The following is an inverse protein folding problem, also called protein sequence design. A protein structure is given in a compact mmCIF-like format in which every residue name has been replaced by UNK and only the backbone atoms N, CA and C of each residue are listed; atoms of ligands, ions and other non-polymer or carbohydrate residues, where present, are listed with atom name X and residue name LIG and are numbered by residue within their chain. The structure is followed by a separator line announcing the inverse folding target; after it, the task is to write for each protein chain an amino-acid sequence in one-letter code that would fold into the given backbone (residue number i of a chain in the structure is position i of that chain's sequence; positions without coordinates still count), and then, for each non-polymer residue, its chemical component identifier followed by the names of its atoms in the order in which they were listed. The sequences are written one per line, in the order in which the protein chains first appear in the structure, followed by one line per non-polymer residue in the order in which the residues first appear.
data_IF_742102889196
#
_entry.id   IF_742102889196
#
_cell.length_a   1.000
_cell.length_b   1.000
_cell.length_c   1.000
_cell.angle_alpha   90.00
_cell.angle_beta   90.00
_cell.angle_gamma   90.00
#
_symmetry.space_group_name_H-M   'P 1'
#
loop_
_entity.id
_entity.type
_entity.pdbx_description
1 polymer ?
#
# COMPACT_ATOMS: atom_id res chain seq x y z
N UNK A 1 32.43 -58.65 28.22
CA UNK A 1 32.71 -57.34 28.77
C UNK A 1 31.63 -56.50 27.31
N UNK A 2 31.01 -56.09 27.77
CA UNK A 2 29.90 -55.37 26.82
C UNK A 2 30.79 -53.97 26.45
N UNK A 3 31.08 -53.80 25.33
CA UNK A 3 31.64 -51.95 24.81
C UNK A 3 30.73 -51.71 24.14
N UNK A 4 30.15 -50.54 24.45
CA UNK A 4 28.68 -49.72 24.22
C UNK A 4 29.59 -48.81 23.27
N UNK A 5 28.42 -48.70 21.98
CA UNK A 5 28.74 -47.92 20.69
C UNK A 5 28.91 -46.77 21.23
N UNK A 6 29.29 -45.23 20.39
CA UNK A 6 28.71 -43.93 20.78
C UNK A 6 28.22 -43.76 19.14
N UNK A 7 26.80 -44.00 19.56
CA UNK A 7 26.08 -42.88 18.50
C UNK A 7 26.23 -41.90 19.04
N UNK A 8 27.12 -41.01 18.25
CA UNK A 8 27.07 -39.78 17.99
C UNK A 8 25.81 -39.04 17.42
N UNK A 9 25.19 -38.49 18.57
CA UNK A 9 24.08 -37.68 18.20
C UNK A 9 24.63 -36.40 17.40
N UNK A 10 24.18 -36.63 16.06
CA UNK A 10 23.95 -35.47 15.09
C UNK A 10 23.10 -34.43 15.85
N UNK A 11 23.21 -33.32 16.43
CA UNK A 11 22.75 -31.96 16.91
C UNK A 11 22.28 -31.22 15.46
N UNK A 12 21.44 -31.51 15.26
CA UNK A 12 20.49 -31.16 13.65
C UNK A 12 20.33 -29.57 14.73
N UNK A 13 21.42 -28.51 14.90
CA UNK A 13 21.52 -27.26 14.89
C UNK A 13 20.28 -26.53 13.65
N UNK A 14 19.37 -26.88 13.81
CA UNK A 14 18.44 -26.31 12.79
C UNK A 14 18.38 -24.76 13.42
N UNK A 15 19.04 -23.82 12.04
CA UNK A 15 18.85 -22.85 12.11
C UNK A 15 17.62 -22.01 12.66
N UNK A 16 17.23 -21.57 13.59
CA UNK A 16 15.48 -20.80 13.26
C UNK A 16 16.09 -19.22 13.22
N UNK A 17 15.83 -20.07 11.76
CA UNK A 17 15.19 -18.26 10.79
C UNK A 17 14.10 -17.86 11.66
N UNK A 18 13.81 -16.91 12.49
CA UNK A 18 13.31 -15.87 12.29
C UNK A 18 12.68 -15.14 10.66
N UNK A 19 12.28 -15.71 10.24
CA UNK A 19 11.60 -15.67 8.88
C UNK A 19 10.60 -14.71 9.46
N UNK A 20 10.68 -13.16 9.32
CA UNK A 20 9.23 -11.97 9.73
C UNK A 20 8.45 -12.90 8.58
N UNK A 21 7.71 -13.64 8.41
CA UNK A 21 7.43 -14.52 7.86
C UNK A 21 6.13 -13.28 6.75
N UNK A 22 6.33 -12.87 5.84
CA UNK A 22 5.58 -12.43 4.74
C UNK A 22 4.42 -13.10 4.32
N UNK A 23 3.17 -13.20 5.01
CA UNK A 23 2.34 -13.89 4.64
C UNK A 23 1.53 -14.69 3.26
N UNK A 24 0.95 -15.45 2.55
CA UNK A 24 1.32 -15.95 1.36
C UNK A 24 0.11 -15.26 0.87
N UNK A 25 -0.65 -14.30 1.41
CA UNK A 25 -1.89 -13.22 0.54
C UNK A 25 -0.26 -12.17 0.01
N UNK A 26 0.44 -11.53 0.88
CA UNK A 26 0.90 -10.94 0.47
C UNK A 26 1.90 -11.17 -0.23
N UNK A 27 2.39 -12.63 -0.17
CA UNK A 27 3.64 -13.28 -1.26
C UNK A 27 3.17 -13.10 -2.70
N UNK A 28 2.32 -13.63 -2.44
CA UNK A 28 1.04 -13.66 -4.34
C UNK A 28 0.91 -12.13 -4.73
N UNK A 29 0.50 -11.46 -3.96
CA UNK A 29 0.41 -9.77 -4.54
C UNK A 29 1.49 -9.07 -4.99
N UNK A 30 2.93 -9.19 -3.87
CA UNK A 30 3.73 -9.02 -4.70
C UNK A 30 4.12 -9.50 -6.11
N UNK A 31 4.08 -10.88 -5.91
CA UNK A 31 4.76 -11.55 -7.47
C UNK A 31 3.52 -11.13 -8.05
N UNK A 32 2.59 -10.78 -8.11
CA UNK A 32 1.39 -10.49 -9.47
C UNK A 32 1.85 -9.36 -9.38
N UNK A 33 1.95 -8.18 -8.64
CA UNK A 33 2.15 -6.76 -8.68
C UNK A 33 3.81 -6.01 -8.92
N UNK A 34 4.63 -7.34 -9.94
CA UNK A 34 5.84 -6.93 -9.76
C UNK A 34 6.69 -5.80 -10.79
N UNK A 35 5.70 -5.85 -11.81
CA UNK A 35 6.45 -4.52 -12.83
C UNK A 35 7.29 -3.01 -12.35
N UNK A 36 8.02 -2.55 -12.75
CA UNK A 36 8.43 -1.75 -12.01
C UNK A 36 7.54 0.07 -12.05
N UNK A 37 7.41 0.63 -11.76
CA UNK A 37 6.55 1.82 -10.87
C UNK A 37 7.58 3.38 -10.43
N UNK A 38 7.87 4.17 -11.18
CA UNK A 38 8.18 5.65 -10.80
C UNK A 38 7.65 6.43 -9.59
N UNK A 39 7.80 5.68 -8.78
CA UNK A 39 7.02 6.78 -7.39
C UNK A 39 6.84 8.62 -7.71
N UNK A 40 8.04 9.07 -8.82
CA UNK A 40 7.92 10.46 -9.11
C UNK A 40 6.37 10.21 -10.03
N UNK A 41 5.47 9.38 -10.37
CA UNK A 41 4.67 9.81 -10.71
C UNK A 41 3.24 9.93 -10.06
N UNK A 42 3.33 9.38 -8.47
CA UNK A 42 2.16 9.55 -7.58
C UNK A 42 2.58 11.00 -6.74
N UNK A 43 3.77 11.90 -7.06
CA UNK A 43 3.99 13.18 -6.15
C UNK A 43 2.80 14.09 -6.71
N UNK A 44 2.21 14.58 -5.01
CA UNK A 44 1.13 15.67 -5.70
C UNK A 44 -0.18 15.20 -4.46
N UNK A 45 -1.23 15.50 -4.83
CA UNK A 45 -2.64 15.17 -4.56
C UNK A 45 -3.07 14.50 -5.08
N UNK A 46 -3.80 13.66 -4.69
CA UNK A 46 -4.50 12.66 -5.14
C UNK A 46 -6.35 12.57 -4.57
N UNK A 47 -7.47 12.40 -5.23
CA UNK A 47 -8.67 12.31 -4.50
C UNK A 47 -9.38 10.74 -5.18
N UNK A 48 -10.02 9.97 -3.59
CA UNK A 48 -10.68 8.36 -3.95
C UNK A 48 -12.04 9.33 -4.61
N UNK A 49 -12.16 8.53 -5.80
CA UNK A 49 -13.08 9.01 -6.91
C UNK A 49 -14.20 7.88 -6.70
N UNK A 50 -13.73 6.69 -6.49
CA UNK A 50 -14.59 5.54 -6.77
C UNK A 50 -13.93 4.22 -5.88
N UNK A 51 -14.67 3.76 -5.40
CA UNK A 51 -14.74 2.58 -4.54
C UNK A 51 -15.13 1.36 -5.64
N UNK A 52 -14.52 0.11 -5.54
CA UNK A 52 -14.97 -0.95 -6.49
C UNK A 52 -14.92 -1.99 -5.20
N UNK A 53 -16.01 -2.91 -4.76
CA UNK A 53 -16.16 -4.06 -4.73
C UNK A 53 -17.13 -5.25 -5.04
N UNK A 54 -17.06 -6.36 -4.30
CA UNK A 54 -17.86 -7.72 -4.86
C UNK A 54 -19.10 -7.23 -4.26
N UNK A 55 -19.37 -6.66 -3.03
CA UNK A 55 -20.90 -6.24 -2.29
C UNK A 55 -20.73 -4.95 -2.01
N UNK A 56 -20.76 -3.83 -2.76
CA UNK A 56 -21.08 -2.71 -2.52
C UNK A 56 -21.67 -1.76 -3.59
N UNK A 57 -23.06 -2.13 -2.91
CA UNK A 57 -24.49 -1.25 -3.57
C UNK A 57 -24.66 -0.07 -2.66
N UNK A 58 -24.07 0.20 -2.52
CA UNK A 58 -24.06 1.48 -2.00
C UNK A 58 -24.24 2.91 -2.66
N UNK A 59 -25.29 4.25 -2.32
CA UNK A 59 -25.37 5.34 -2.93
C UNK A 59 -24.08 6.29 -3.02
N UNK A 60 -24.14 6.82 -3.59
CA UNK A 60 -23.19 8.14 -3.80
C UNK A 60 -22.61 9.14 -2.77
N UNK A 61 -21.31 8.89 -2.43
CA UNK A 61 -20.61 9.70 -0.52
C UNK A 61 -20.21 11.00 -1.36
N UNK A 62 -20.61 11.79 -0.35
CA UNK A 62 -19.96 12.95 -0.52
C UNK A 62 -18.77 13.03 0.64
N UNK A 63 -18.24 12.01 1.25
CA UNK A 63 -16.77 11.86 1.54
C UNK A 63 -16.12 12.10 0.70
N UNK A 64 -14.81 13.29 0.89
CA UNK A 64 -13.60 12.85 -0.12
C UNK A 64 -12.85 13.02 0.46
N UNK A 65 -12.11 11.66 0.44
CA UNK A 65 -9.99 11.41 0.83
C UNK A 65 -9.70 12.22 0.05
N UNK A 66 -8.80 12.89 0.60
CA UNK A 66 -7.55 13.80 -0.02
C UNK A 66 -6.48 13.12 0.36
N UNK A 67 -5.51 12.42 -0.47
CA UNK A 67 -3.86 12.15 0.38
C UNK A 67 -3.09 12.84 -0.82
N UNK A 68 -1.96 13.10 -0.45
CA UNK A 68 -0.79 13.58 -1.01
C UNK A 68 0.34 12.76 -0.72
N UNK A 69 1.09 12.70 -1.78
CA UNK A 69 2.23 12.05 -1.98
C UNK A 69 3.57 12.99 -1.85
N UNK A 70 4.75 12.86 -1.41
CA UNK A 70 5.63 14.37 -1.56
C UNK A 70 6.88 13.23 -1.33
N UNK A 71 7.86 14.03 -1.85
CA UNK A 71 9.47 13.48 -1.34
C UNK A 71 9.47 13.23 -0.15
N UNK A 72 10.32 12.67 0.81
CA UNK A 72 10.51 12.36 1.72
C UNK A 72 11.59 12.98 2.07
N UNK A 73 11.70 13.92 3.00
CA UNK A 73 13.54 14.59 3.52
C UNK A 73 14.30 13.32 3.98
N UNK A 74 15.73 13.90 3.59
CA UNK A 74 16.53 13.23 4.61
C UNK A 74 16.08 13.03 6.40
N UNK A 75 15.72 13.82 7.03
CA UNK A 75 15.67 13.69 8.03
C UNK A 75 14.10 12.55 8.48
N UNK A 76 13.44 12.75 7.34
CA UNK A 76 12.32 11.91 7.44
C UNK A 76 12.86 10.37 7.22
N UNK A 77 13.31 10.19 6.41
CA UNK A 77 14.22 8.76 6.11
C UNK A 77 14.97 8.44 7.62
N UNK A 78 15.83 9.39 7.55
CA UNK A 78 16.69 8.89 9.13
C UNK A 78 15.84 8.61 10.35
N UNK A 79 14.82 8.95 10.60
CA UNK A 79 13.79 9.14 11.63
C UNK A 79 12.86 7.50 11.26
N UNK A 80 12.55 7.07 10.40
CA UNK A 80 11.95 6.12 9.79
C UNK A 80 13.10 4.99 9.89
N UNK A 81 14.25 4.81 9.95
CA UNK A 81 15.82 4.33 9.34
C UNK A 81 16.03 3.63 10.79
N UNK A 82 15.93 5.06 12.20
CA UNK A 82 16.35 4.85 13.22
C UNK A 82 15.09 4.62 14.35
N UNK A 83 13.74 4.32 13.88
CA UNK A 83 12.93 4.24 14.50
C UNK A 83 12.29 2.52 14.00
N UNK A 84 12.63 1.78 13.06
CA UNK A 84 12.54 0.99 12.24
C UNK A 84 13.53 -0.27 11.98
N UNK A 85 14.99 0.24 12.70
CA UNK A 85 16.09 -0.17 12.63
C UNK A 85 15.94 -1.29 12.72
N UNK A 86 15.82 -2.41 11.69
CA UNK A 86 15.95 -3.93 11.89
C UNK A 86 16.55 -4.83 10.59
N UNK A 87 17.14 -5.48 10.71
CA UNK A 87 17.74 -5.95 9.07
C UNK A 87 17.03 -7.22 9.13
N UNK A 88 16.51 -7.43 9.32
CA UNK A 88 15.24 -8.45 8.76
C UNK A 88 13.98 -8.11 8.08
N UNK A 89 13.82 -7.10 7.94
CA UNK A 89 12.52 -6.24 7.27
C UNK A 89 12.52 -6.94 5.73
N UNK A 90 11.37 -6.85 5.01
CA UNK A 90 11.50 -6.99 3.59
C UNK A 90 11.63 -6.30 3.06
N UNK A 91 12.15 -5.23 3.01
CA UNK A 91 11.72 -3.23 2.77
C UNK A 91 13.25 -2.93 2.79
N UNK A 92 13.32 -2.36 2.53
CA UNK A 92 14.78 -0.75 2.27
C UNK A 92 14.31 0.57 2.57
N UNK A 93 14.59 1.64 3.53
CA UNK A 93 14.39 2.57 3.25
C UNK A 93 15.35 3.62 2.47
N UNK A 94 16.57 2.65 1.67
CA UNK A 94 17.05 3.03 0.39
C UNK A 94 16.53 2.96 -0.47
N UNK A 95 15.48 2.17 -0.53
CA UNK A 95 14.66 1.68 -2.10
C UNK A 95 13.52 3.15 -2.26
N UNK A 96 13.55 3.07 -3.55
CA UNK A 96 12.92 4.14 -4.28
C UNK A 96 11.84 4.59 -3.23
N UNK A 97 11.41 5.69 -2.74
CA UNK A 97 10.49 6.23 -1.49
C UNK A 97 9.75 7.43 -1.63
N UNK A 98 8.55 7.10 -0.69
CA UNK A 98 7.38 8.48 -1.32
C UNK A 98 6.68 8.57 0.23
N UNK A 99 6.95 9.98 0.25
CA UNK A 99 6.18 10.11 2.00
C UNK A 99 4.51 10.04 1.40
N UNK A 100 3.53 9.58 2.29
CA UNK A 100 1.95 9.59 2.38
C UNK A 100 1.77 9.81 3.70
N UNK A 101 0.25 10.94 3.17
CA UNK A 101 -0.39 11.11 3.72
C UNK A 101 -1.81 11.77 3.88
N UNK A 102 -3.31 10.86 4.22
CA UNK A 102 -4.53 11.49 4.02
C UNK A 102 -4.74 12.85 4.57
N UNK A 103 -5.24 13.60 4.46
CA UNK A 103 -5.77 14.77 4.55
C UNK A 103 -6.81 14.55 5.23
N UNK A 104 -7.51 14.73 6.37
CA UNK A 104 -9.31 15.19 6.93
C UNK A 104 -9.64 16.57 5.84
N UNK A 105 -10.37 16.72 5.12
CA UNK A 105 -10.57 18.36 4.59
C UNK A 105 -11.55 18.81 5.77
N UNK A 106 -11.97 18.17 6.67
CA UNK A 106 -12.76 18.58 8.08
C UNK A 106 -12.36 18.14 9.42
N UNK A 107 -11.65 18.62 9.96
CA UNK A 107 -11.13 20.10 10.22
C UNK A 107 -9.68 20.33 8.88
N UNK A 108 -9.42 21.73 9.02
CA UNK A 108 -8.59 20.99 7.81
C UNK A 108 -7.32 20.53 7.84
N UNK A 109 -6.68 20.72 9.17
CA UNK A 109 -5.30 20.64 9.45
C UNK A 109 -4.88 19.21 10.23
N UNK A 110 -5.34 18.31 10.45
CA UNK A 110 -5.25 16.98 10.46
C UNK A 110 -5.01 15.65 10.02
N UNK A 111 -3.53 15.68 9.66
CA UNK A 111 -2.82 14.27 8.95
C UNK A 111 -3.35 13.35 10.13
N UNK A 112 -4.84 12.79 9.57
CA UNK A 112 -5.11 11.40 10.13
C UNK A 112 -4.19 10.55 10.05
N UNK A 113 -3.74 10.36 9.20
CA UNK A 113 -3.09 9.31 8.94
C UNK A 113 -1.59 9.45 7.60
N UNK A 114 -0.72 9.26 8.48
CA UNK A 114 0.75 9.05 7.62
C UNK A 114 1.80 8.43 7.65
N UNK A 115 2.78 7.88 6.38
CA UNK A 115 3.42 6.84 6.18
C UNK A 115 4.52 6.96 5.22
N UNK A 116 5.49 5.76 4.96
CA UNK A 116 6.31 5.88 3.96
C UNK A 116 6.04 4.86 3.06
N UNK A 117 5.82 4.83 1.80
CA UNK A 117 6.14 3.57 0.85
C UNK A 117 7.50 3.78 0.90
N UNK A 118 7.56 2.34 0.41
CA UNK A 118 8.92 1.73 -0.07
C UNK A 118 9.03 0.62 -1.14
N UNK A 119 9.85 1.06 -2.25
CA UNK A 119 10.00 0.40 -3.33
C UNK A 119 9.60 0.71 -4.52
N UNK A 120 10.03 0.35 -5.48
CA UNK A 120 9.93 0.72 -7.38
C UNK A 120 9.16 0.26 -8.22
N UNK A 121 8.64 -0.80 -7.33
CA UNK A 121 7.32 -1.68 -8.18
C UNK A 121 5.99 -0.80 -8.07
N UNK A 122 5.21 -1.71 -8.65
CA UNK A 122 3.52 -1.52 -8.48
C UNK A 122 2.99 -2.29 -6.96
N UNK A 123 3.47 -2.89 -6.27
CA UNK A 123 3.52 -3.26 -4.62
C UNK A 123 4.19 -2.68 -4.24
N UNK A 124 3.97 -2.26 -3.41
CA UNK A 124 4.75 -0.84 -2.46
C UNK A 124 4.31 -1.41 -0.85
N UNK A 125 6.09 -1.76 0.30
CA UNK A 125 5.57 -1.43 1.43
C UNK A 125 5.31 -0.31 1.74
N UNK A 126 4.09 -0.39 3.02
CA UNK A 126 3.59 1.01 3.18
C UNK A 126 4.41 1.06 5.30
N UNK A 127 4.90 1.68 5.41
CA UNK A 127 5.32 1.99 6.80
C UNK A 127 4.47 2.75 7.52
N UNK A 128 3.42 2.89 8.28
CA UNK A 128 3.18 4.39 9.03
C UNK A 128 4.31 4.66 9.98
N UNK A 129 4.16 6.18 9.87
CA UNK A 129 4.60 6.89 10.69
C UNK A 129 4.80 6.67 11.98
N UNK A 130 6.28 6.65 12.71
CA UNK A 130 6.39 5.96 14.06
C UNK A 130 5.78 6.84 15.18
N UNK A 131 5.37 7.82 14.90
CA UNK A 131 4.06 8.55 16.01
C UNK A 131 3.27 8.36 15.81
N UNK A 132 2.64 7.29 15.06
CA UNK A 132 1.33 6.73 15.08
C UNK A 132 1.36 5.13 14.64
N UNK A 133 2.43 4.29 14.94
CA UNK A 133 2.90 3.38 15.00
C UNK A 133 3.25 2.36 16.32
N UNK A 134 2.31 1.68 16.92
CA UNK A 134 2.43 1.15 18.16
C UNK A 134 3.16 0.09 18.02
N UNK A 135 2.93 -0.74 16.71
CA UNK A 135 3.93 -1.78 16.66
C UNK A 135 4.88 -1.83 15.48
N UNK A 136 6.31 -1.72 16.28
CA UNK A 136 7.33 -1.44 14.92
C UNK A 136 7.71 -2.64 13.92
N UNK A 137 6.95 -3.32 14.06
CA UNK A 137 7.13 -4.72 13.09
C UNK A 137 5.86 -4.69 11.95
N UNK A 138 5.12 -3.78 12.03
CA UNK A 138 3.81 -4.17 11.29
C UNK A 138 4.09 -3.24 9.92
N UNK A 139 3.61 -3.53 8.74
CA UNK A 139 4.18 -2.70 7.71
C UNK A 139 2.56 -3.62 6.77
N UNK A 140 2.04 -2.60 6.02
CA UNK A 140 1.10 -3.03 5.40
C UNK A 140 2.04 -3.18 3.75
N UNK A 141 0.61 -3.87 2.68
CA UNK A 141 1.62 -3.94 1.53
C UNK A 141 0.44 -3.63 0.50
N UNK A 142 0.64 -2.06 -0.65
CA UNK A 142 -0.33 -1.71 -1.08
C UNK A 142 0.19 -1.52 -2.82
N UNK A 143 -1.04 -1.67 -3.72
CA UNK A 143 -0.14 -1.39 -4.69
C UNK A 143 -0.90 -0.28 -5.69
N UNK A 144 -0.40 -0.50 -6.47
CA UNK A 144 -0.25 1.34 -7.31
C UNK A 144 0.17 1.13 -8.65
N UNK A 145 -1.24 0.56 -9.65
CA UNK A 145 -1.21 0.67 -11.18
C UNK A 145 -1.50 2.03 -11.87
N UNK A 146 -0.63 2.23 -12.57
CA UNK A 146 -1.33 2.89 -13.48
C UNK A 146 -2.06 3.00 -14.70
N UNK A 147 -2.47 4.44 -14.94
CA UNK A 147 -3.30 4.50 -16.03
C UNK A 147 -3.18 5.65 -16.92
N UNK A 148 -3.04 6.75 -16.67
CA UNK A 148 -2.53 7.97 -17.23
C UNK A 148 -1.95 8.92 -16.04
N UNK A 149 -1.46 9.85 -16.59
CA UNK A 149 -1.18 10.94 -15.43
C UNK A 149 -2.30 11.77 -14.74
N UNK A 150 -3.80 11.29 -14.69
CA UNK A 150 -4.79 12.01 -14.05
C UNK A 150 -5.44 11.08 -12.85
N UNK A 151 -5.16 9.65 -13.12
CA UNK A 151 -6.01 8.66 -12.94
C UNK A 151 -4.43 7.27 -12.25
N UNK A 152 -5.18 6.35 -11.20
CA UNK A 152 -4.55 6.02 -10.62
C UNK A 152 -5.65 3.87 -10.30
N UNK A 153 -5.07 3.16 -9.88
CA UNK A 153 -5.86 2.38 -9.40
C UNK A 153 -4.91 2.26 -7.80
N UNK A 154 -5.46 1.74 -6.85
CA UNK A 154 -5.11 1.86 -5.51
C UNK A 154 -6.20 0.70 -5.18
N UNK A 155 -4.65 -0.48 -4.38
CA UNK A 155 -5.55 -1.77 -3.82
C UNK A 155 -4.62 -2.26 -2.04
N UNK A 156 -5.43 -2.48 -1.54
CA UNK A 156 -4.97 -3.26 -0.65
C UNK A 156 -4.29 -4.54 -0.93
N UNK A 157 -3.35 -5.13 -0.59
CA UNK A 157 -2.70 -6.94 -0.81
C UNK A 157 -3.83 -7.63 0.09
N UNK A 158 -3.81 -6.90 1.35
CA UNK A 158 -4.64 -7.55 2.43
C UNK A 158 -5.96 -7.95 1.76
N UNK A 159 -6.66 -7.16 1.10
CA UNK A 159 -7.94 -7.60 0.48
C UNK A 159 -7.83 -8.34 -0.63
N UNK A 160 -6.80 -8.94 -1.21
CA UNK A 160 -6.73 -9.80 -2.38
C UNK A 160 -7.79 -9.61 -3.18
N UNK A 161 -7.65 -7.70 -3.98
CA UNK A 161 -8.15 -7.55 -5.05
C UNK A 161 -10.24 -7.19 -4.98
N UNK A 162 -10.49 -7.79 -3.45
CA UNK A 162 -11.68 -7.49 -3.37
C UNK A 162 -12.44 -6.40 -3.17
N UNK A 163 -11.26 -5.38 -2.82
CA UNK A 163 -11.76 -4.02 -3.24
C UNK A 163 -10.59 -3.41 -3.50
N UNK A 164 -11.01 -1.85 -4.55
CA UNK A 164 -10.26 -1.49 -5.57
C UNK A 164 -10.31 0.11 -5.32
N UNK A 165 -9.60 0.80 -5.50
CA UNK A 165 -10.10 2.44 -5.00
C UNK A 165 -9.60 2.89 -6.91
N UNK A 166 -10.16 3.77 -7.65
CA UNK A 166 -9.93 4.73 -8.67
C UNK A 166 -9.28 6.02 -8.16
N UNK A 167 -8.53 6.58 -7.77
CA UNK A 167 -7.76 7.84 -7.10
C UNK A 167 -7.86 8.96 -8.58
N UNK A 168 -7.82 10.06 -8.32
CA UNK A 168 -8.14 10.88 -9.37
C UNK A 168 -6.86 12.13 -9.16
N UNK A 169 -6.26 12.61 -10.06
CA UNK A 169 -5.82 14.01 -9.67
C UNK A 169 -6.60 15.38 -9.39
N UNK A 170 -7.82 15.28 -10.24
CA UNK A 170 -9.29 15.90 -9.51
C UNK A 170 -9.79 15.52 -9.13
N UNK A 171 -10.71 16.46 -8.12
CA UNK A 171 -11.59 16.33 -7.23
C UNK A 171 -12.70 15.97 -7.29
N UNK A 172 -13.44 16.54 -8.67
CA UNK A 172 -15.01 16.12 -9.17
C UNK A 172 -14.46 16.06 -10.71
N UNK A 173 -13.78 14.89 -11.03
CA UNK A 173 -13.70 14.40 -12.36
C UNK A 173 -15.35 14.10 -13.32
N UNK A 174 -15.75 14.59 -14.39
CA UNK A 174 -16.83 14.03 -15.06
C UNK A 174 -17.39 12.95 -14.81
N UNK A 175 -18.61 12.43 -14.66
CA UNK A 175 -19.25 10.98 -14.88
C UNK A 175 -18.59 10.24 -16.29
N UNK A 176 -18.60 11.08 -17.22
CA UNK A 176 -18.39 10.44 -18.88
C UNK A 176 -16.37 10.33 -18.66
N UNK A 177 -15.63 11.20 -18.07
CA UNK A 177 -14.30 10.93 -17.97
C UNK A 177 -14.07 9.36 -16.46
N UNK A 178 -14.96 9.70 -15.72
CA UNK A 178 -15.14 7.85 -14.93
C UNK A 178 -15.21 6.97 -15.51
N UNK A 179 -16.58 6.95 -16.67
CA UNK A 179 -16.93 5.87 -17.21
C UNK A 179 -16.06 5.18 -18.29
N UNK A 180 -15.08 6.23 -18.81
CA UNK A 180 -14.45 5.83 -20.12
C UNK A 180 -13.42 5.16 -19.13
N UNK A 181 -12.80 5.93 -18.03
CA UNK A 181 -11.73 5.26 -17.76
C UNK A 181 -12.17 3.80 -17.00
N UNK A 182 -13.34 3.28 -16.36
CA UNK A 182 -13.85 2.34 -15.47
C UNK A 182 -14.44 1.28 -16.53
N UNK A 183 -14.47 1.64 -17.99
CA UNK A 183 -15.12 1.44 -19.05
C UNK A 183 -13.81 0.05 -19.65
N UNK A 184 -12.64 0.93 -19.94
CA UNK A 184 -10.94 0.14 -20.05
C UNK A 184 -10.05 -0.95 -18.86
N UNK A 185 -10.98 -0.72 -18.07
CA UNK A 185 -10.74 -1.43 -16.86
C UNK A 185 -11.09 -3.14 -16.68
N UNK A 186 -10.74 -4.02 -17.74
CA UNK A 186 -11.90 -5.35 -17.46
C UNK A 186 -12.29 -5.72 -15.86
N UNK A 187 -11.47 -5.74 -15.21
CA UNK A 187 -11.01 -6.06 -13.57
C UNK A 187 -12.11 -4.99 -12.79
N UNK A 188 -12.45 -3.83 -12.79
CA UNK A 188 -13.35 -2.95 -12.01
C UNK A 188 -14.50 -3.01 -12.45
N UNK A 189 -14.99 -3.70 -13.89
CA UNK A 189 -16.30 -4.08 -14.88
C UNK A 189 -17.26 -5.24 -13.99
N UNK A 190 -16.56 -5.91 -13.32
CA UNK A 190 -16.90 -7.39 -12.47
C UNK A 190 -17.78 -6.65 -11.14
N UNK A 191 -16.74 -5.56 -10.76
CA UNK A 191 -17.21 -5.38 -9.28
C UNK A 191 -18.51 -4.38 -9.14
N UNK A 192 -19.07 -4.18 -7.75
CA UNK A 192 -20.15 -2.97 -7.55
C UNK A 192 -19.23 -1.68 -7.03
N UNK A 193 -19.79 -0.72 -7.50
CA UNK A 193 -18.69 0.81 -7.67
C UNK A 193 -19.87 1.65 -6.74
N UNK A 194 -19.18 2.47 -5.77
CA UNK A 194 -19.29 3.66 -5.20
C UNK A 194 -18.65 5.10 -5.43
N UNK A 195 -20.00 5.69 -5.70
CA UNK A 195 -19.01 7.66 -5.90
C UNK A 195 -18.50 7.75 -5.03
N UNK A 196 -17.22 8.51 -5.03
CA UNK A 196 -16.89 9.28 -3.93
C UNK A 196 -16.83 10.58 -4.42
N UNK A 197 -16.55 11.37 -3.79
CA UNK A 197 -16.83 13.19 -3.79
C UNK A 197 -17.80 14.03 -4.69
N UNK A 198 -19.27 13.17 -4.35
CA UNK A 198 -20.05 13.52 -5.01
C UNK A 198 -20.99 14.84 -4.25
N UNK A 199 -20.97 15.77 -5.57
CA UNK A 199 -21.50 17.28 -4.96
C UNK A 199 -23.28 17.13 -4.84
N UNK A 200 -23.81 16.09 -5.01
CA UNK A 200 -25.59 16.18 -4.36
C UNK A 200 -26.00 16.64 -3.39
#
# INVERSE_FOLDING_TARGET
MLSLWPVTALLFLAPSVLCHTISDTTRVCLATYNKDFNNELLLGKWYYVYKFSIWLNLPPSRSCNEVSFQRPTNEDLNNYKNYFNKNDMPYSFEDDSIAFSVLNTDPPDNKFFDGLFLGGREAKFFVRHPVNNANRETYDVRVFRYINDEYLIHEDCALRGHTRWLISRKRNPTDEELQKIIASQYDLRRLESQKHCSLI
#
